data_IF_577012119167
#
_entry.id   IF_577012119167
#
_cell.length_a   1.000
_cell.length_b   1.000
_cell.length_c   1.000
_cell.angle_alpha   90.00
_cell.angle_beta   90.00
_cell.angle_gamma   90.00
#
_symmetry.space_group_name_H-M   'P 1'
#
loop_
_entity.id
_entity.type
_entity.pdbx_description
1 polymer ?
#
# COMPACT_ATOMS: atom_id res chain seq x y z
N UNK A 1 42.34 -36.90 -17.71
CA UNK A 1 41.65 -36.42 -16.64
C UNK A 1 40.47 -35.70 -17.49
N UNK A 2 39.20 -35.46 -17.59
CA UNK A 2 38.41 -34.50 -18.18
C UNK A 2 38.31 -33.16 -17.43
N UNK A 3 38.28 -31.77 -17.91
CA UNK A 3 38.24 -30.82 -17.17
C UNK A 3 36.80 -30.53 -16.22
N UNK A 4 36.93 -30.34 -15.02
CA UNK A 4 35.84 -29.88 -14.14
C UNK A 4 35.10 -28.82 -14.35
N UNK A 5 33.87 -29.25 -14.99
CA UNK A 5 33.02 -27.81 -15.54
C UNK A 5 32.71 -26.59 -14.21
N UNK A 6 33.55 -25.82 -14.16
CA UNK A 6 33.21 -24.48 -13.41
C UNK A 6 31.89 -24.64 -13.46
N UNK A 7 31.23 -24.29 -12.26
CA UNK A 7 29.37 -24.05 -12.60
C UNK A 7 29.66 -22.45 -12.36
N UNK A 8 29.80 -22.11 -13.48
CA UNK A 8 29.37 -20.16 -13.74
C UNK A 8 27.95 -19.58 -13.02
N UNK A 9 27.83 -19.35 -11.93
CA UNK A 9 26.20 -18.92 -11.59
C UNK A 9 25.81 -17.62 -12.76
N UNK A 10 25.07 -17.97 -13.66
CA UNK A 10 24.56 -17.22 -14.51
C UNK A 10 24.26 -15.82 -13.97
N UNK A 11 24.44 -14.78 -14.20
CA UNK A 11 23.88 -13.16 -13.50
C UNK A 11 22.51 -13.63 -14.22
N UNK A 12 21.90 -13.35 -13.81
CA UNK A 12 20.23 -13.01 -14.32
C UNK A 12 20.88 -11.44 -15.17
N UNK A 13 20.15 -11.50 -16.34
CA UNK A 13 20.35 -10.73 -17.48
C UNK A 13 19.52 -9.39 -16.86
N UNK A 14 19.43 -8.07 -16.70
CA UNK A 14 18.59 -7.15 -16.74
C UNK A 14 17.07 -7.60 -16.77
N UNK A 15 17.04 -7.55 -17.83
CA UNK A 15 15.42 -7.95 -18.58
C UNK A 15 14.92 -8.77 -17.61
N UNK A 16 15.48 -10.08 -17.19
CA UNK A 16 15.50 -10.66 -15.91
C UNK A 16 14.76 -10.41 -14.50
N UNK A 17 16.18 -9.98 -14.29
CA UNK A 17 15.99 -8.95 -12.76
C UNK A 17 14.29 -8.18 -12.97
N UNK A 18 14.08 -7.28 -14.40
CA UNK A 18 12.63 -7.09 -14.29
C UNK A 18 11.21 -7.81 -14.41
N UNK A 19 11.74 -8.50 -15.06
CA UNK A 19 10.55 -9.68 -14.86
C UNK A 19 10.20 -10.65 -13.43
N UNK A 20 11.06 -10.23 -12.60
CA UNK A 20 11.12 -11.11 -10.93
C UNK A 20 9.76 -10.33 -10.32
N UNK A 21 9.75 -9.17 -10.70
CA UNK A 21 8.43 -8.58 -9.76
C UNK A 21 7.31 -8.58 -10.80
N UNK A 22 6.92 -8.95 -11.99
CA UNK A 22 5.90 -9.02 -13.05
C UNK A 22 5.68 -10.13 -12.57
N UNK A 23 3.65 -10.32 -12.15
CA UNK A 23 3.39 -11.56 -12.16
C UNK A 23 3.34 -12.24 -13.45
N UNK A 24 3.61 -13.84 -13.50
CA UNK A 24 3.28 -14.93 -14.99
C UNK A 24 2.02 -14.69 -15.13
N UNK A 25 1.15 -14.23 -14.25
CA UNK A 25 -0.23 -14.65 -14.63
C UNK A 25 -1.18 -13.05 -15.42
N UNK A 26 -0.20 -11.70 -15.57
CA UNK A 26 -0.67 -11.06 -16.59
C UNK A 26 -0.71 -11.14 -17.75
N UNK A 27 -1.42 -10.60 -18.70
CA UNK A 27 -1.51 -10.47 -19.84
C UNK A 27 -0.33 -10.13 -20.84
N UNK A 28 0.23 -10.81 -21.88
CA UNK A 28 1.07 -10.22 -22.56
C UNK A 28 1.62 -8.69 -22.83
N UNK A 29 0.29 -7.99 -22.84
CA UNK A 29 0.02 -6.60 -23.19
C UNK A 29 0.31 -5.75 -21.78
N UNK A 30 0.24 -6.48 -20.50
CA UNK A 30 0.17 -5.77 -19.46
C UNK A 30 1.66 -6.07 -19.41
N UNK A 31 2.92 -6.81 -19.06
CA UNK A 31 3.73 -7.13 -18.81
C UNK A 31 4.52 -6.22 -19.93
N UNK A 32 4.36 -6.16 -21.15
CA UNK A 32 4.98 -4.76 -21.84
C UNK A 32 5.03 -3.51 -21.77
N UNK A 33 3.50 -3.75 -21.28
CA UNK A 33 3.41 -1.98 -20.49
C UNK A 33 4.65 -2.02 -19.35
N UNK A 34 4.44 -2.83 -18.02
CA UNK A 34 5.05 -2.87 -16.93
C UNK A 34 6.56 -2.65 -17.54
N UNK A 35 6.80 -3.60 -17.98
CA UNK A 35 8.24 -3.80 -18.31
C UNK A 35 8.74 -2.31 -19.40
N UNK A 36 8.27 -1.75 -19.84
CA UNK A 36 8.32 -0.26 -20.49
C UNK A 36 8.61 0.74 -19.63
N UNK A 37 7.56 0.56 -18.52
CA UNK A 37 7.80 1.61 -17.33
C UNK A 37 8.93 1.38 -16.48
N UNK A 38 9.21 0.05 -15.99
CA UNK A 38 10.12 -0.14 -15.30
C UNK A 38 11.83 0.09 -16.22
N UNK A 39 12.01 -0.09 -17.07
CA UNK A 39 12.79 0.41 -18.12
C UNK A 39 13.36 1.98 -18.35
N UNK A 40 12.40 2.68 -17.55
CA UNK A 40 12.73 3.89 -17.35
C UNK A 40 14.21 4.76 -16.42
N UNK A 41 14.46 5.61 -16.80
CA UNK A 41 15.45 5.75 -15.24
C UNK A 41 14.44 6.41 -14.60
N UNK A 42 14.76 6.52 -12.86
CA UNK A 42 14.15 6.91 -11.86
C UNK A 42 14.00 8.32 -12.35
N UNK A 43 13.39 9.15 -11.82
CA UNK A 43 13.15 10.34 -11.94
C UNK A 43 14.01 11.59 -10.63
N UNK A 44 14.59 12.60 -11.36
CA UNK A 44 15.45 13.08 -9.94
C UNK A 44 14.68 14.09 -9.04
N UNK A 45 12.99 14.20 -10.11
CA UNK A 45 11.93 14.71 -8.88
C UNK A 45 11.33 13.52 -8.33
N UNK A 46 11.44 12.74 -8.33
CA UNK A 46 10.36 11.86 -7.56
C UNK A 46 10.78 11.64 -5.87
N UNK A 47 9.83 11.52 -5.03
CA UNK A 47 9.91 11.94 -4.09
C UNK A 47 9.65 11.01 -3.28
N UNK A 48 9.94 11.01 -1.95
CA UNK A 48 9.59 9.86 -0.62
C UNK A 48 8.28 10.47 -0.47
N UNK A 49 7.50 9.28 -0.29
CA UNK A 49 5.90 9.57 0.36
C UNK A 49 5.16 8.17 0.47
N UNK A 50 3.92 8.26 0.61
CA UNK A 50 3.07 7.14 1.12
C UNK A 50 1.86 6.81 -0.21
N UNK A 51 1.56 5.56 -0.43
CA UNK A 51 0.72 5.05 -0.64
C UNK A 51 -0.02 4.85 0.03
N UNK A 52 -1.33 5.47 -0.22
CA UNK A 52 -2.71 5.10 0.04
C UNK A 52 -4.04 4.50 -0.50
N UNK A 53 -4.70 3.55 0.23
CA UNK A 53 -5.93 2.92 -0.07
C UNK A 53 -6.94 3.40 0.63
N UNK A 54 -8.21 3.95 -0.41
CA UNK A 54 -9.66 4.18 0.56
C UNK A 54 -10.58 3.56 -0.27
N UNK A 55 -11.70 3.05 0.37
CA UNK A 55 -12.56 3.02 -0.10
C UNK A 55 -14.04 4.38 -0.49
N UNK A 56 -14.84 4.56 -1.74
CA UNK A 56 -15.55 5.56 -1.40
C UNK A 56 -17.34 4.87 -0.94
N UNK A 57 -17.67 5.50 -0.02
CA UNK A 57 -18.89 5.23 0.32
C UNK A 57 -20.11 5.98 -0.58
N UNK A 58 -20.68 5.54 -1.24
CA UNK A 58 -21.74 6.29 -2.17
C UNK A 58 -22.85 7.03 -1.15
N UNK A 59 -22.73 6.82 0.04
CA UNK A 59 -23.68 7.22 1.41
C UNK A 59 -23.27 7.98 2.43
N UNK A 60 -23.78 9.21 2.88
CA UNK A 60 -23.27 9.76 3.82
C UNK A 60 -22.77 8.83 5.01
N UNK A 61 -22.89 7.70 5.40
CA UNK A 61 -22.52 6.77 6.36
C UNK A 61 -20.71 6.82 6.28
N UNK A 62 -20.20 7.57 7.17
CA UNK A 62 -18.64 7.01 6.94
C UNK A 62 -18.77 6.15 8.04
N UNK A 63 -18.24 4.97 7.06
CA UNK A 63 -17.54 3.44 8.22
C UNK A 63 -16.57 3.87 9.30
N UNK A 64 -16.67 3.71 10.63
CA UNK A 64 -15.91 4.35 11.50
C UNK A 64 -14.43 3.87 10.96
N UNK A 65 -13.33 4.47 11.54
CA UNK A 65 -12.04 4.59 10.73
C UNK A 65 -11.68 3.31 11.10
N UNK A 66 -11.50 3.22 12.29
CA UNK A 66 -11.09 1.99 12.93
C UNK A 66 -11.72 -0.02 12.39
N UNK A 67 -12.68 -0.10 11.77
CA UNK A 67 -13.36 -0.83 10.90
C UNK A 67 -12.55 -1.14 9.77
N UNK A 68 -12.48 -0.19 8.72
CA UNK A 68 -11.45 -0.11 7.43
C UNK A 68 -9.94 -0.26 7.67
N UNK A 69 -8.96 0.05 8.40
CA UNK A 69 -8.21 -0.49 9.14
C UNK A 69 -7.62 -1.66 9.37
N UNK A 70 -8.75 -2.26 10.11
CA UNK A 70 -8.50 -3.79 10.75
C UNK A 70 -8.52 -4.99 9.53
N UNK A 71 -9.74 -4.70 8.03
CA UNK A 71 -9.68 -5.30 7.10
C UNK A 71 -8.34 -6.04 6.82
N UNK A 72 -7.30 -5.18 6.59
CA UNK A 72 -6.23 -5.57 6.03
C UNK A 72 -4.93 -5.35 6.86
N UNK A 73 -5.11 -4.95 8.27
CA UNK A 73 -4.46 -4.67 8.96
C UNK A 73 -3.85 -5.98 9.56
N UNK A 74 -5.01 -7.19 9.98
CA UNK A 74 -4.54 -8.45 10.62
C UNK A 74 -4.41 -9.25 9.99
N UNK A 75 -3.65 -10.53 9.93
CA UNK A 75 -3.56 -11.39 8.78
C UNK A 75 -4.66 -12.84 9.20
N UNK A 76 -6.20 -12.20 10.17
CA UNK A 76 -6.80 -12.68 10.30
C UNK A 76 -8.07 -11.74 10.65
N UNK A 77 -8.20 -10.94 9.65
CA UNK A 77 -9.66 -9.97 9.57
C UNK A 77 -11.05 -10.87 8.65
N UNK A 78 -11.37 -11.02 9.62
CA UNK A 78 -12.72 -12.04 9.60
C UNK A 78 -13.30 -11.77 8.38
N UNK A 79 -13.73 -12.68 7.33
CA UNK A 79 -14.29 -12.28 6.30
C UNK A 79 -15.64 -11.68 6.59
N UNK A 80 -16.27 -12.14 7.84
CA UNK A 80 -17.48 -11.33 8.32
C UNK A 80 -17.38 -9.95 8.10
N UNK A 81 -16.30 -9.08 8.36
CA UNK A 81 -16.20 -7.61 8.83
C UNK A 81 -15.61 -7.08 6.90
N UNK A 82 -15.12 -7.56 6.19
CA UNK A 82 -15.16 -7.84 4.32
C UNK A 82 -16.60 -7.61 4.22
N UNK A 83 -17.16 -8.98 4.29
CA UNK A 83 -18.49 -9.42 4.17
C UNK A 83 -19.99 -8.19 4.33
N UNK A 84 -19.91 -7.80 5.57
CA UNK A 84 -21.12 -6.68 5.92
C UNK A 84 -20.33 -5.31 5.70
N UNK A 85 -19.00 -4.98 5.41
CA UNK A 85 -18.64 -3.81 4.99
C UNK A 85 -19.04 -3.81 3.24
N UNK A 86 -18.98 -4.68 2.11
CA UNK A 86 -19.57 -4.99 1.57
C UNK A 86 -20.52 -4.75 0.51
N UNK A 87 -21.13 -5.47 1.83
CA UNK A 87 -22.84 -5.37 1.58
C UNK A 87 -23.09 -4.35 1.87
N UNK A 88 -23.08 -3.53 2.79
CA UNK A 88 -23.10 -1.83 3.11
C UNK A 88 -23.10 -1.06 1.78
N UNK A 89 -21.99 -1.15 1.25
CA UNK A 89 -21.41 -0.31 0.41
C UNK A 89 -21.27 -0.92 -1.69
N UNK A 90 -21.44 -2.20 -1.41
CA UNK A 90 -20.87 -2.28 -2.84
C UNK A 90 -22.51 -1.94 -3.79
N UNK A 91 -22.38 -1.55 -4.62
CA UNK A 91 -23.04 -1.28 -5.91
C UNK A 91 -23.51 -2.63 -6.16
N UNK A 92 -25.33 -2.90 -6.26
CA UNK A 92 -25.97 -3.81 -7.06
C UNK A 92 -25.94 -3.55 -8.25
N UNK A 93 -25.13 -4.01 -8.85
CA UNK A 93 -25.47 -4.43 -10.51
C UNK A 93 -26.42 -5.23 -10.51
N UNK A 94 -27.49 -4.74 -11.76
CA UNK A 94 -28.74 -5.46 -11.61
C UNK A 94 -29.08 -6.27 -12.22
N UNK A 95 -27.89 -7.67 -12.57
CA UNK A 95 -27.92 -8.49 -13.97
C UNK A 95 -27.08 -9.98 -12.65
N UNK A 96 -26.85 -9.78 -11.77
CA UNK A 96 -25.84 -10.78 -11.28
C UNK A 96 -26.40 -10.66 -9.62
N UNK A 97 -26.76 -11.68 -9.10
CA UNK A 97 -27.17 -11.64 -7.39
C UNK A 97 -25.40 -11.87 -6.68
N UNK A 98 -24.81 -12.56 -7.28
CA UNK A 98 -23.29 -12.99 -6.78
C UNK A 98 -22.28 -12.23 -6.53
N UNK A 99 -22.46 -11.51 -7.64
CA UNK A 99 -20.96 -10.46 -7.85
C UNK A 99 -20.84 -9.06 -7.74
N UNK A 100 -20.91 -9.02 -6.13
CA UNK A 100 -20.86 -7.69 -5.55
C UNK A 100 -18.78 -7.23 -5.77
N UNK A 101 -19.12 -5.58 -6.25
CA UNK A 101 -17.87 -5.29 -6.20
C UNK A 101 -17.79 -3.74 -5.23
N UNK A 102 -16.75 -3.54 -4.75
CA UNK A 102 -15.62 -2.25 -3.79
C UNK A 102 -15.73 -1.24 -5.20
N UNK A 103 -15.24 0.34 -4.74
CA UNK A 103 -14.44 0.86 -5.39
C UNK A 103 -13.62 1.46 -4.62
N UNK A 104 -12.11 1.43 -5.01
CA UNK A 104 -10.79 1.56 -4.01
C UNK A 104 -10.15 2.85 -5.22
N UNK A 105 -10.00 3.67 -4.23
CA UNK A 105 -9.13 4.96 -4.59
C UNK A 105 -7.43 4.52 -4.11
N UNK A 106 -6.75 4.43 -4.98
CA UNK A 106 -5.17 4.17 -4.94
C UNK A 106 -4.52 5.39 -5.27
N UNK A 107 -3.66 6.05 -4.30
CA UNK A 107 -3.18 7.40 -4.71
C UNK A 107 -1.77 7.56 -3.64
N UNK A 108 -0.94 8.43 -4.17
CA UNK A 108 0.21 9.18 -3.17
C UNK A 108 -0.03 10.00 -2.44
N UNK A 109 0.71 10.81 -1.63
CA UNK A 109 0.63 11.62 -0.84
C UNK A 109 2.18 11.60 0.31
N UNK A 110 2.40 12.91 0.34
CA UNK A 110 4.20 12.77 1.57
C UNK A 110 3.01 13.26 2.93
N UNK A 111 1.91 13.40 2.93
CA UNK A 111 1.22 13.48 4.14
C UNK A 111 -0.60 12.74 3.61
N UNK A 112 -0.81 12.04 4.11
CA UNK A 112 -1.88 11.34 3.73
C UNK A 112 -3.01 11.83 4.44
N UNK A 113 -3.04 12.15 5.56
CA UNK A 113 -3.97 13.26 6.40
C UNK A 113 -4.32 14.32 5.94
N UNK A 114 -3.38 15.08 5.84
CA UNK A 114 -4.03 16.44 4.98
C UNK A 114 -4.21 16.12 3.59
N UNK A 115 -4.13 15.26 3.12
CA UNK A 115 -5.03 14.78 1.83
C UNK A 115 -6.13 14.43 1.56
N UNK A 116 -5.88 13.32 2.53
CA UNK A 116 -7.14 13.04 2.86
C UNK A 116 -8.18 14.48 3.60
N UNK A 117 -8.12 15.19 4.34
CA UNK A 117 -8.86 16.64 4.26
C UNK A 117 -8.81 17.38 3.17
N UNK A 118 -7.84 17.21 2.21
CA UNK A 118 -8.39 18.13 0.72
C UNK A 118 -9.06 17.49 -0.04
N UNK A 119 -9.30 16.59 -0.04
CA UNK A 119 -10.37 15.41 -0.49
C UNK A 119 -11.48 15.55 -0.44
N UNK A 120 -11.94 15.09 1.17
CA UNK A 120 -13.46 15.60 1.69
C UNK A 120 -13.96 16.83 1.53
N UNK A 121 -12.74 18.01 1.07
CA UNK A 121 -13.08 19.43 1.10
C UNK A 121 -13.42 19.89 -0.42
N UNK A 122 -12.81 19.12 -1.35
CA UNK A 122 -12.30 19.96 -2.54
C UNK A 122 -13.54 19.01 -3.38
N UNK A 123 -13.54 17.09 -3.27
CA UNK A 123 -15.05 16.68 -3.71
C UNK A 123 -16.30 15.65 -2.69
N UNK A 124 -16.08 16.13 -1.60
CA UNK A 124 -17.58 15.95 -0.73
C UNK A 124 -17.21 14.77 -0.85
N UNK A 125 -16.59 13.67 -1.26
CA UNK A 125 -16.95 12.10 -0.57
C UNK A 125 -16.75 11.97 1.03
N UNK A 126 -17.04 11.04 1.67
CA UNK A 126 -17.12 10.53 2.83
C UNK A 126 -15.85 9.38 2.45
N UNK A 127 -14.68 10.04 2.68
CA UNK A 127 -13.46 9.21 3.01
C UNK A 127 -13.09 8.34 3.92
N UNK A 128 -13.18 6.76 4.22
CA UNK A 128 -12.52 5.94 4.86
C UNK A 128 -11.37 5.26 4.65
N UNK A 129 -10.12 6.31 5.00
CA UNK A 129 -8.60 5.24 4.77
C UNK A 129 -9.11 4.11 5.41
N UNK A 130 -8.46 2.90 4.15
CA UNK A 130 -8.13 1.80 4.40
C UNK A 130 -6.74 1.20 4.93
N UNK A 131 -5.63 1.80 4.65
CA UNK A 131 -4.41 1.30 4.67
C UNK A 131 -3.90 2.94 3.86
N UNK A 132 -2.79 2.95 4.46
CA UNK A 132 -1.01 3.16 3.81
C UNK A 132 0.03 2.31 3.80
N UNK A 133 0.85 2.76 2.91
CA UNK A 133 2.26 2.20 2.59
C UNK A 133 3.27 3.11 2.55
N UNK A 134 4.23 2.39 3.60
CA UNK A 134 4.94 1.20 3.81
C UNK A 134 4.14 0.65 5.21
N UNK A 135 3.71 -0.61 4.96
CA UNK A 135 2.51 -0.84 6.54
C UNK A 135 3.53 -0.92 7.71
N UNK A 136 3.57 -0.01 8.52
CA UNK A 136 4.06 -1.20 9.92
C UNK A 136 3.25 -1.51 10.43
N UNK A 137 3.71 -2.82 10.40
CA UNK A 137 3.28 -4.10 11.48
C UNK A 137 3.41 -3.29 12.79
N UNK A 138 2.65 -3.10 13.19
CA UNK A 138 2.61 -2.62 14.80
C UNK A 138 2.63 -3.88 15.40
N UNK A 139 4.08 -4.82 15.39
CA UNK A 139 4.05 -5.89 16.49
C UNK A 139 4.33 -5.16 17.77
N UNK A 140 3.17 -5.64 18.93
CA UNK A 140 3.43 -4.65 19.97
C UNK A 140 4.58 -4.69 20.79
N UNK A 141 5.50 -3.76 20.54
CA UNK A 141 6.90 -4.38 21.57
C UNK A 141 6.35 -4.49 22.76
N UNK A 142 6.92 -6.09 22.90
CA UNK A 142 6.51 -6.05 24.04
C UNK A 142 7.29 -5.30 25.48
N UNK A 143 6.39 -5.09 26.30
CA UNK A 143 6.68 -3.50 26.81
C UNK A 143 7.95 -4.57 27.97
N UNK A 144 9.23 -4.32 28.74
CA UNK A 144 9.93 -4.94 29.19
C UNK A 144 9.55 -5.07 30.66
N UNK A 145 8.90 -6.46 30.94
CA UNK A 145 7.97 -6.10 32.17
C UNK A 145 9.30 -6.23 33.13
N UNK A 146 8.59 -5.32 33.99
CA UNK A 146 9.32 -4.24 34.94
C UNK A 146 9.47 -5.23 36.41
N UNK A 147 10.70 -5.52 36.16
CA UNK A 147 11.08 -6.58 37.56
C UNK A 147 11.72 -5.58 38.27
N UNK A 148 10.88 -5.64 39.90
CA UNK A 148 11.22 -4.90 40.64
C UNK A 148 12.42 -5.17 41.11
N UNK A 149 13.98 -3.97 41.43
CA UNK A 149 14.52 -4.23 42.71
C UNK A 149 14.15 -3.44 44.08
N UNK A 150 14.97 -3.92 44.99
CA UNK A 150 14.31 -3.55 46.44
C UNK A 150 15.45 -2.59 46.44
N UNK A 151 14.70 -1.34 47.32
CA UNK A 151 15.90 0.15 47.97
C UNK A 151 17.09 -0.64 48.35
N UNK A 152 17.87 0.35 48.17
CA UNK A 152 18.58 1.50 49.08
C UNK A 152 19.95 2.42 48.60
N UNK A 153 19.66 3.70 48.52
CA UNK A 153 20.70 4.31 48.84
C UNK A 153 21.83 5.11 47.95
N UNK A 154 21.75 6.36 47.67
CA UNK A 154 22.73 7.40 46.74
C UNK A 154 24.32 7.73 47.42
N UNK A 155 24.71 8.39 46.86
CA UNK A 155 24.91 9.16 45.55
C UNK A 155 26.71 9.02 44.54
N UNK A 156 26.98 9.53 43.50
CA UNK A 156 27.60 10.15 43.13
C UNK A 156 28.80 9.80 41.53
N UNK A 157 28.51 11.01 40.50
CA UNK A 157 29.04 10.66 39.27
C UNK A 157 29.64 10.05 38.83
N UNK A 158 28.60 9.18 37.37
CA UNK A 158 29.45 9.03 36.28
C UNK A 158 28.60 9.39 35.27
N UNK A 159 28.42 10.33 34.65
CA UNK A 159 27.41 10.69 33.30
C UNK A 159 27.88 9.21 31.81
N UNK A 160 26.68 8.79 32.06
CA UNK A 160 26.83 8.43 30.48
C UNK A 160 26.10 9.60 29.47
N UNK A 161 26.70 9.74 28.48
CA UNK A 161 26.71 10.65 26.83
C UNK A 161 25.01 10.07 27.16
N UNK A 162 24.03 11.61 27.18
CA UNK A 162 22.82 11.63 26.69
C UNK A 162 22.88 11.17 24.98
N UNK A 163 23.64 10.11 24.25
CA UNK A 163 23.42 9.81 22.78
C UNK A 163 22.51 9.72 22.49
N UNK A 164 21.83 10.88 22.08
CA UNK A 164 20.78 10.63 21.07
C UNK A 164 20.07 9.65 21.29
N UNK A 165 19.06 9.66 21.74
CA UNK A 165 17.26 9.01 21.43
C UNK A 165 16.66 10.12 20.48
N UNK A 166 17.59 10.16 19.22
CA UNK A 166 17.16 11.20 17.85
C UNK A 166 17.35 10.08 17.00
N UNK A 167 17.19 8.79 17.15
CA UNK A 167 15.79 7.58 16.18
C UNK A 167 14.59 7.89 16.35
N UNK A 168 14.38 9.28 16.04
CA UNK A 168 13.11 9.17 14.60
C UNK A 168 12.51 8.00 14.71
N UNK A 169 11.49 7.79 15.06
CA UNK A 169 10.20 7.37 14.73
C UNK A 169 10.15 7.79 12.88
N UNK A 170 11.16 7.94 11.86
CA UNK A 170 11.28 8.72 10.76
C UNK A 170 9.85 6.99 10.28
N UNK A 171 8.88 7.78 10.19
CA UNK A 171 7.70 6.19 9.49
C UNK A 171 8.22 6.49 8.25
N UNK A 172 8.84 5.21 8.11
CA UNK A 172 9.34 4.81 7.05
C UNK A 172 8.56 5.40 5.48
N UNK A 173 8.98 6.05 4.37
CA UNK A 173 8.47 6.38 3.00
C UNK A 173 8.56 5.54 2.07
N UNK A 174 7.77 5.34 1.20
CA UNK A 174 7.97 4.91 0.04
C UNK A 174 8.94 5.67 -0.83
N UNK A 175 10.05 5.48 -0.87
CA UNK A 175 10.78 5.63 -1.92
C UNK A 175 10.13 5.77 -3.28
N UNK A 176 10.70 6.99 -4.22
CA UNK A 176 9.94 6.64 -5.86
C UNK A 176 8.45 6.36 -5.83
N UNK A 177 8.15 7.42 -4.94
CA UNK A 177 6.12 7.29 -4.72
C UNK A 177 5.20 7.27 -6.14
N UNK A 178 5.92 8.33 -6.95
CA UNK A 178 5.24 8.56 -8.24
C UNK A 178 5.26 7.67 -9.04
N UNK A 179 6.89 7.16 -9.30
CA UNK A 179 6.78 5.56 -10.23
C UNK A 179 5.93 4.17 -9.51
N UNK A 180 5.89 3.90 -8.15
CA UNK A 180 5.45 3.43 -7.46
C UNK A 180 3.90 3.06 -7.54
N UNK A 181 3.30 4.31 -7.42
CA UNK A 181 1.84 4.66 -7.79
C UNK A 181 1.55 4.13 -9.22
N UNK A 182 2.09 4.67 -10.72
CA UNK A 182 2.12 4.60 -11.86
C UNK A 182 2.30 2.85 -12.16
N UNK A 183 3.33 2.57 -11.30
CA UNK A 183 3.85 0.80 -11.63
C UNK A 183 2.23 0.11 -11.41
N UNK A 184 1.45 0.29 -9.74
CA UNK A 184 0.12 -0.14 -9.42
C UNK A 184 -0.49 0.24 -10.18
N UNK A 185 -0.82 1.28 -10.90
CA UNK A 185 -2.17 1.73 -11.94
C UNK A 185 -1.72 0.96 -13.14
N UNK A 186 -0.59 0.67 -13.69
CA UNK A 186 -0.31 -0.02 -14.76
C UNK A 186 -1.00 -1.68 -14.83
N UNK A 187 -0.42 -2.34 -13.74
CA UNK A 187 -0.73 -3.38 -13.34
C UNK A 187 -2.25 -3.91 -12.96
N UNK A 188 -3.05 -2.80 -12.01
CA UNK A 188 -4.83 -2.60 -11.87
C UNK A 188 -5.45 -1.98 -13.18
N UNK A 189 -4.59 -1.98 -14.69
CA UNK A 189 -5.19 -0.75 -15.54
C UNK A 189 -6.71 -1.65 -16.10
N UNK A 190 -6.84 -3.09 -15.63
CA UNK A 190 -8.12 -4.21 -16.49
C UNK A 190 -9.01 -3.64 -15.31
N UNK A 191 -8.74 -3.23 -14.24
CA UNK A 191 -9.89 -2.99 -13.04
C UNK A 191 -10.11 -1.28 -12.88
N UNK A 192 -9.20 -0.87 -13.76
CA UNK A 192 -9.78 1.27 -13.49
C UNK A 192 -10.82 1.43 -14.10
N UNK A 193 -11.61 2.45 -13.65
CA UNK A 193 -12.69 2.92 -13.96
C UNK A 193 -12.17 4.71 -13.60
N UNK A 194 -12.85 5.33 -14.41
CA UNK A 194 -13.38 6.85 -14.60
C UNK A 194 -14.42 7.43 -13.87
N UNK A 195 -14.16 8.33 -12.57
CA UNK A 195 -15.53 9.17 -12.47
C UNK A 195 -15.23 10.10 -12.85
N UNK A 196 -16.15 10.59 -13.25
CA UNK A 196 -16.28 12.47 -13.20
C UNK A 196 -17.18 12.64 -11.79
N UNK A 197 -16.18 13.67 -11.25
CA UNK A 197 -16.78 14.61 -9.79
C UNK A 197 -17.41 15.73 -10.00
N UNK A 198 -18.48 15.36 -9.60
CA UNK A 198 -19.93 16.88 -9.13
C UNK A 198 -19.31 17.90 -8.69
N UNK A 199 -18.67 17.44 -7.46
CA UNK A 199 -18.45 18.71 -6.70
C UNK A 199 -16.95 19.75 -7.14
N UNK A 200 -15.72 18.50 -8.02
CA UNK A 200 -14.47 19.43 -8.24
C UNK A 200 -14.55 19.83 -9.98
N UNK A 201 -15.74 19.11 -10.48
CA UNK A 201 -15.82 19.12 -12.22
C UNK A 201 -14.95 18.12 -12.66
N UNK A 202 -13.68 17.49 -12.41
CA UNK A 202 -12.67 16.52 -12.97
C UNK A 202 -13.14 15.19 -13.08
N UNK A 203 -12.07 14.69 -14.02
CA UNK A 203 -12.23 13.17 -14.12
C UNK A 203 -11.16 12.59 -13.22
N UNK A 204 -11.73 11.99 -12.81
CA UNK A 204 -10.81 10.73 -11.55
C UNK A 204 -10.41 9.76 -12.61
N UNK A 205 -8.93 9.40 -12.18
CA UNK A 205 -8.95 8.12 -12.87
C UNK A 205 -7.83 7.24 -12.11
N UNK A 206 -8.32 7.52 -11.00
CA UNK A 206 -6.99 6.80 -9.52
C UNK A 206 -8.62 6.12 -8.69
N UNK A 207 -9.16 5.20 -10.15
CA UNK A 207 -10.67 4.51 -9.40
C UNK A 207 -10.75 2.94 -9.85
N UNK A 208 -10.35 1.97 -8.90
CA UNK A 208 -10.39 0.61 -8.84
C UNK A 208 -11.64 0.02 -9.10
N UNK A 209 -12.22 -0.84 -9.58
CA UNK A 209 -13.34 -1.48 -8.79
C UNK A 209 -12.71 -3.14 -9.01
N UNK A 210 -13.31 -3.57 -7.86
CA UNK A 210 -12.56 -5.03 -6.99
C UNK A 210 -13.87 -5.73 -6.89
N UNK A 211 -14.04 -7.09 -7.08
CA UNK A 211 -14.80 -8.25 -6.23
C UNK A 211 -15.14 -7.88 -4.84
N UNK A 212 -15.69 -7.51 -4.09
CA UNK A 212 -15.95 -7.83 -2.85
C UNK A 212 -15.96 -8.44 -1.67
N UNK A 213 -14.93 -9.16 -2.22
CA UNK A 213 -14.30 -10.23 -1.40
C UNK A 213 -13.07 -10.23 -0.62
N UNK A 214 -13.22 -11.22 0.13
CA UNK A 214 -11.31 -11.22 0.56
C UNK A 214 -10.07 -11.07 -0.31
N UNK A 215 -10.36 -12.47 -1.15
CA UNK A 215 -9.36 -12.45 -2.12
C UNK A 215 -9.14 -11.48 -3.05
N UNK A 216 -10.36 -10.45 -3.83
CA UNK A 216 -10.34 -9.10 -3.96
C UNK A 216 -9.41 -8.36 -3.78
N UNK A 217 -9.62 -7.88 -2.32
CA UNK A 217 -8.97 -6.95 -1.26
C UNK A 217 -7.46 -7.41 -1.24
N UNK A 218 -7.21 -8.66 -0.59
CA UNK A 218 -6.20 -9.05 -0.95
C UNK A 218 -4.98 -9.24 -2.40
N UNK A 219 -5.87 -9.54 -3.48
CA UNK A 219 -4.79 -9.36 -4.62
C UNK A 219 -4.54 -7.80 -4.98
N UNK A 220 -5.25 -6.66 -4.27
CA UNK A 220 -5.15 -5.45 -4.63
C UNK A 220 -3.51 -5.12 -3.33
N UNK A 221 -3.85 -5.66 -2.34
CA UNK A 221 -2.88 -5.58 -1.08
C UNK A 221 -1.78 -5.83 -1.91
N UNK A 222 -1.39 -7.05 -2.51
CA UNK A 222 -0.27 -7.91 -2.97
C UNK A 222 0.21 -7.10 -4.35
N UNK A 223 -0.53 -6.34 -4.74
CA UNK A 223 0.24 -5.79 -5.92
C UNK A 223 1.25 -4.43 -5.54
N UNK A 224 0.65 -3.96 -4.46
CA UNK A 224 0.85 -2.70 -3.53
C UNK A 224 2.11 -2.35 -3.20
N UNK A 225 2.46 -3.87 -2.35
CA UNK A 225 3.22 -4.28 -1.30
C UNK A 225 4.35 -4.74 -2.59
N UNK A 226 4.39 -5.68 -3.79
CA UNK A 226 5.47 -5.82 -4.25
C UNK A 226 6.08 -4.42 -5.05
N UNK A 227 5.24 -3.54 -5.53
CA UNK A 227 5.96 -2.13 -6.08
C UNK A 227 6.44 -1.53 -5.18
N UNK A 228 5.96 -1.56 -3.88
CA UNK A 228 6.72 -0.78 -2.75
C UNK A 228 7.93 -1.15 -2.17
N UNK A 229 8.19 -2.96 -2.52
CA UNK A 229 9.18 -3.76 -2.34
C UNK A 229 10.41 -2.81 -3.28
N UNK A 230 9.50 -3.16 -5.11
CA UNK A 230 10.79 -3.29 -5.90
C UNK A 230 11.47 -1.76 -5.56
N UNK A 231 10.69 -0.77 -4.93
CA UNK A 231 11.24 0.64 -4.74
C UNK A 231 12.10 0.61 -3.81
N UNK A 232 12.08 0.56 -2.81
CA UNK A 232 12.99 -0.24 -1.69
C UNK A 232 14.25 -0.94 -2.30
N UNK A 233 14.17 -1.78 -3.23
CA UNK A 233 15.81 -2.51 -3.61
C UNK A 233 16.00 -1.31 -4.93
N UNK A 234 15.62 -0.29 -5.19
CA UNK A 234 16.49 0.95 -6.00
C UNK A 234 16.21 2.46 -5.76
N UNK A 235 16.51 1.96 -4.32
CA UNK A 235 16.58 3.51 -3.26
C UNK A 235 18.63 3.63 -3.18
N UNK A 236 19.33 3.26 -4.49
CA UNK A 236 20.47 4.05 -4.72
C UNK A 236 20.57 5.34 -4.63
#
# INVERSE_FOLDING_TARGET
>A
MPPRSTNQRVQPSPTQNLLSFIPRHLSPEATAILLTELSKPISPHDDEGYIYIFWLTDTDKTPDIDTASSLLAQPHARTKDIDSLARSYSRREQSDAQRRTILLKIGRANNVHRRMTEWTQQCGYALSLVRWYPYISSSPQSSPRRENPPTHLRPDSVRPPMAMRSSSDQIRKVPHVHRVERLIHLELADKRVKRNCDACGKEHREWFQIEATERGVKAVDDVVRRWTAWAEQHQK
#
